data_IF_814523791216
#
_entry.id   IF_814523791216
#
_cell.length_a   1.000
_cell.length_b   1.000
_cell.length_c   1.000
_cell.angle_alpha   90.00
_cell.angle_beta   90.00
_cell.angle_gamma   90.00
#
_symmetry.space_group_name_H-M   'P 1'
#
loop_
_entity.id
_entity.type
_entity.pdbx_description
1 polymer ?
#
# COMPACT_ATOMS: atom_id res chain seq x y z
N UNK A 1 2.19 -6.50 1.15
CA UNK A 1 3.44 -5.13 1.78
C UNK A 1 2.19 -4.38 1.46
N UNK A 2 2.12 -3.16 2.48
CA UNK A 2 1.51 -2.40 2.38
C UNK A 2 2.06 -0.88 2.36
N UNK A 3 2.09 -0.26 0.85
CA UNK A 3 3.19 0.97 0.48
C UNK A 3 3.06 2.19 1.68
N UNK A 4 4.27 2.41 2.17
CA UNK A 4 4.34 3.40 3.13
C UNK A 4 4.01 4.54 2.54
N UNK A 5 3.59 5.94 3.56
CA UNK A 5 3.03 6.70 2.65
C UNK A 5 3.87 8.06 2.51
N UNK A 6 4.42 7.68 1.32
CA UNK A 6 5.79 8.70 1.00
C UNK A 6 5.32 9.92 0.51
N UNK A 7 4.63 10.79 0.64
CA UNK A 7 4.19 12.00 0.27
C UNK A 7 3.81 12.94 0.91
N UNK A 8 5.31 13.23 1.09
CA UNK A 8 5.71 14.72 1.59
C UNK A 8 4.46 15.77 0.57
N UNK A 9 3.89 16.66 0.91
CA UNK A 9 3.19 17.84 0.49
C UNK A 9 4.18 18.64 -0.60
N UNK A 10 4.04 18.49 -1.40
CA UNK A 10 4.84 19.73 -2.41
C UNK A 10 4.26 21.05 -1.93
N UNK A 11 5.26 21.40 -0.94
CA UNK A 11 4.49 22.63 -0.06
C UNK A 11 5.05 23.84 -1.43
N UNK A 12 4.28 24.01 -2.46
CA UNK A 12 3.91 25.72 -2.98
C UNK A 12 3.40 26.37 -1.50
N UNK A 13 3.90 26.52 -0.39
CA UNK A 13 3.32 27.75 0.04
C UNK A 13 4.42 28.87 -0.16
N UNK A 14 3.60 29.88 -0.53
CA UNK A 14 3.62 31.00 0.26
C UNK A 14 2.83 30.71 1.42
N UNK A 15 3.69 30.91 2.70
CA UNK A 15 3.24 30.71 4.12
C UNK A 15 2.02 31.22 4.60
N UNK A 16 0.63 30.67 5.43
CA UNK A 16 0.53 30.85 6.94
C UNK A 16 -0.01 30.01 7.39
N UNK A 17 0.31 29.38 8.52
CA UNK A 17 0.29 28.67 9.89
C UNK A 17 -0.97 28.56 10.35
N UNK A 18 -1.46 27.53 10.60
CA UNK A 18 -2.49 26.81 11.66
C UNK A 18 -2.95 25.02 11.19
N UNK A 19 -2.77 24.27 11.97
CA UNK A 19 -2.79 23.13 11.34
C UNK A 19 -4.15 22.42 11.78
N UNK A 20 -4.78 21.42 11.46
CA UNK A 20 -6.20 20.14 11.29
C UNK A 20 -6.81 20.56 10.32
N UNK A 21 -8.11 19.45 9.85
CA UNK A 21 -7.99 19.52 8.85
C UNK A 21 -9.58 19.55 7.90
N UNK A 22 -9.64 19.58 6.58
CA UNK A 22 -11.08 19.30 6.17
C UNK A 22 -11.74 18.20 4.91
N UNK A 23 -12.10 17.21 5.61
CA UNK A 23 -13.04 16.53 4.57
C UNK A 23 -12.86 16.59 3.25
N UNK A 24 -13.23 14.84 2.93
CA UNK A 24 -13.31 14.70 2.01
C UNK A 24 -14.39 15.32 1.25
N UNK A 25 -14.64 15.52 -0.46
CA UNK A 25 -15.62 16.05 -1.41
C UNK A 25 -15.07 15.01 -2.78
N UNK A 26 -15.93 14.02 -2.88
CA UNK A 26 -16.21 13.42 -4.50
C UNK A 26 -16.16 14.33 -5.14
N UNK A 27 -15.70 13.97 -6.16
CA UNK A 27 -16.26 14.42 -7.23
C UNK A 27 -16.82 13.88 -8.34
N UNK A 28 -17.83 13.86 -8.32
CA UNK A 28 -19.04 13.10 -9.65
C UNK A 28 -19.58 14.77 -10.17
N UNK A 29 -19.16 14.82 -11.28
CA UNK A 29 -19.92 15.37 -12.78
C UNK A 29 -21.01 16.79 -12.50
N UNK A 30 -20.33 17.86 -13.50
CA UNK A 30 -21.33 18.61 -14.06
C UNK A 30 -22.66 19.02 -13.48
N UNK A 31 -22.78 20.29 -12.70
CA UNK A 31 -24.09 20.86 -12.80
C UNK A 31 -23.96 22.60 -12.46
N UNK A 32 -23.82 23.25 -13.26
CA UNK A 32 -23.65 24.96 -12.96
C UNK A 32 -24.84 25.22 -12.24
N UNK A 33 -25.12 25.69 -11.13
CA UNK A 33 -25.99 26.36 -10.42
C UNK A 33 -25.52 27.67 -10.22
N UNK A 34 -26.30 28.74 -11.05
CA UNK A 34 -26.07 30.12 -11.10
C UNK A 34 -27.14 30.33 -9.91
N UNK A 35 -26.95 31.37 -9.19
CA UNK A 35 -27.74 32.74 -8.29
C UNK A 35 -27.07 33.21 -7.62
N UNK A 36 -28.11 34.20 -7.24
CA UNK A 36 -27.59 35.58 -7.85
C UNK A 36 -26.77 36.81 -7.18
N UNK A 37 -26.92 38.05 -7.95
CA UNK A 37 -26.60 39.06 -7.66
C UNK A 37 -27.47 39.53 -6.42
N UNK A 38 -27.51 40.64 -5.31
CA UNK A 38 -27.91 41.37 -4.34
C UNK A 38 -26.81 42.71 -3.81
N UNK A 39 -27.19 44.03 -4.86
CA UNK A 39 -25.73 44.62 -4.00
C UNK A 39 -26.89 45.13 -2.78
N UNK A 40 -26.56 46.60 -2.16
CA UNK A 40 -26.40 46.69 -0.29
C UNK A 40 -27.61 47.14 -0.68
N UNK A 41 -27.33 47.24 1.06
CA UNK A 41 -28.78 48.48 1.38
C UNK A 41 -27.92 48.59 3.07
N UNK A 42 -27.66 49.94 3.24
CA UNK A 42 -26.72 50.73 4.30
C UNK A 42 -27.68 51.74 5.02
N UNK A 43 -28.31 51.17 5.97
CA UNK A 43 -28.35 51.97 7.11
C UNK A 43 -28.40 52.07 8.69
N UNK A 44 -27.20 52.99 9.24
CA UNK A 44 -26.61 53.30 10.20
C UNK A 44 -25.98 54.69 10.24
N UNK A 45 -26.57 55.99 9.98
CA UNK A 45 -25.95 56.76 10.31
C UNK A 45 -26.34 57.15 11.77
N UNK A 46 -24.76 57.37 12.54
CA UNK A 46 -24.94 57.84 13.78
C UNK A 46 -24.52 59.21 13.87
N UNK A 47 -25.65 60.38 14.36
CA UNK A 47 -25.04 61.62 14.09
C UNK A 47 -23.73 61.49 15.49
N UNK A 48 -23.26 62.53 15.07
CA UNK A 48 -22.47 64.13 15.54
C UNK A 48 -21.48 63.99 17.04
N UNK A 49 -20.27 64.34 16.21
CA UNK A 49 -19.30 64.90 16.58
C UNK A 49 -18.75 66.03 16.09
N UNK A 50 -19.10 67.74 15.77
CA UNK A 50 -18.17 68.70 15.19
C UNK A 50 -16.91 68.88 15.94
N UNK A 51 -15.75 68.81 14.57
CA UNK A 51 -15.10 69.28 14.89
C UNK A 51 -14.43 70.27 13.29
N UNK A 52 -14.05 71.47 13.83
CA UNK A 52 -13.79 72.67 13.11
C UNK A 52 -13.20 72.29 12.12
N UNK A 53 -13.35 72.79 11.02
CA UNK A 53 -12.15 72.66 9.34
C UNK A 53 -11.38 73.90 10.16
N UNK A 54 -10.34 72.69 9.44
CA UNK A 54 -8.65 73.24 9.32
C UNK A 54 -8.95 73.84 7.75
N UNK A 55 -8.61 74.75 6.91
CA UNK A 55 -8.04 74.89 5.71
C UNK A 55 -6.52 75.16 5.69
N UNK A 56 -5.89 74.07 5.01
CA UNK A 56 -4.42 74.75 3.87
C UNK A 56 -5.06 75.44 2.95
N UNK A 57 -4.38 76.60 2.78
CA UNK A 57 -4.50 77.25 1.75
C UNK A 57 -3.47 76.93 0.85
N UNK A 58 -3.61 76.60 -0.60
CA UNK A 58 -3.08 76.68 -1.64
C UNK A 58 -2.50 75.15 -2.79
N UNK A 59 -2.94 75.14 -3.34
CA UNK A 59 -2.36 74.70 -4.83
C UNK A 59 -2.52 72.88 -4.66
N UNK A 60 -2.82 71.82 -5.30
CA UNK A 60 -2.79 71.44 -6.91
C UNK A 60 -4.34 70.75 -6.81
N UNK A 61 -4.48 70.93 -8.13
CA UNK A 61 -5.72 70.30 -9.06
C UNK A 61 -5.12 68.66 -8.66
N UNK A 62 -6.41 67.89 -8.22
CA UNK A 62 -7.02 67.19 -8.67
C UNK A 62 -6.58 66.10 -9.65
N UNK A 63 -5.33 65.40 -9.89
CA UNK A 63 -5.48 64.59 -10.68
C UNK A 63 -5.28 63.04 -10.08
N UNK A 64 -6.04 62.26 -10.26
CA UNK A 64 -6.33 60.75 -10.29
C UNK A 64 -6.43 60.04 -9.12
N UNK A 65 -7.25 59.88 -8.36
CA UNK A 65 -7.32 58.33 -7.46
C UNK A 65 -6.85 57.73 -8.56
N UNK A 66 -5.75 57.17 -8.85
CA UNK A 66 -5.24 55.75 -9.15
C UNK A 66 -6.07 54.57 -8.09
N UNK A 67 -6.59 54.12 -9.47
CA UNK A 67 -7.76 52.24 -8.47
C UNK A 67 -6.75 52.26 -8.51
N UNK A 68 -6.87 51.57 -7.35
CA UNK A 68 -6.28 50.25 -6.73
C UNK A 68 -7.36 49.59 -6.58
N UNK A 69 -7.13 48.94 -7.86
CA UNK A 69 -7.87 47.64 -8.25
C UNK A 69 -7.22 46.83 -7.85
N UNK A 70 -7.04 46.18 -6.28
CA UNK A 70 -6.53 44.97 -5.92
C UNK A 70 -7.04 43.79 -6.67
N UNK A 71 -5.25 42.97 -6.94
CA UNK A 71 -6.15 42.15 -8.05
C UNK A 71 -6.68 41.28 -7.07
N UNK A 72 -7.85 40.59 -7.36
CA UNK A 72 -8.90 39.27 -6.42
C UNK A 72 -7.42 38.06 -6.98
N UNK A 73 -6.87 37.46 -6.16
CA UNK A 73 -6.15 36.52 -6.01
C UNK A 73 -6.67 35.20 -5.74
N UNK A 74 -7.00 34.73 -6.17
CA UNK A 74 -7.84 33.01 -5.84
C UNK A 74 -6.92 31.93 -5.77
N UNK A 75 -7.24 31.10 -4.89
CA UNK A 75 -6.34 30.08 -4.76
C UNK A 75 -6.64 28.46 -4.56
N UNK A 76 -5.82 27.28 -4.90
CA UNK A 76 -6.17 26.51 -5.36
C UNK A 76 -5.39 25.31 -4.89
N UNK A 77 -6.25 24.22 -3.73
CA UNK A 77 -5.24 23.13 -3.17
C UNK A 77 -5.66 22.04 -4.52
N UNK A 78 -4.42 21.47 -4.13
CA UNK A 78 -4.46 20.48 -5.17
C UNK A 78 -3.57 18.92 -4.95
N UNK A 79 -4.69 17.93 -4.13
CA UNK A 79 -4.15 16.73 -3.84
C UNK A 79 -3.48 15.52 -4.92
N UNK A 80 -2.64 15.06 -5.07
CA UNK A 80 -2.09 14.16 -6.19
C UNK A 80 -2.33 12.84 -5.73
N UNK A 81 -2.95 11.70 -5.67
CA UNK A 81 -2.35 10.04 -5.22
C UNK A 81 -2.43 9.00 -5.92
N UNK A 82 -1.00 8.35 -6.04
CA UNK A 82 -1.00 7.31 -7.01
C UNK A 82 -2.03 5.77 -6.34
N UNK A 83 -2.55 4.94 -7.32
CA UNK A 83 -2.72 4.05 -6.65
C UNK A 83 -2.06 3.06 -6.84
N UNK A 84 -1.09 2.90 -7.62
CA UNK A 84 -0.51 1.94 -7.78
C UNK A 84 1.51 1.98 -8.62
N UNK A 85 2.42 1.57 -8.71
CA UNK A 85 3.10 1.57 -9.31
C UNK A 85 2.59 1.41 -10.93
N UNK A 86 3.76 2.00 -11.62
CA UNK A 86 3.42 1.91 -13.45
C UNK A 86 4.29 0.75 -13.64
N UNK A 87 3.61 -0.03 -14.88
CA UNK A 87 3.69 -1.21 -15.16
C UNK A 87 5.32 -0.83 -15.38
N UNK A 88 5.78 -2.35 -15.64
CA UNK A 88 7.59 -2.67 -16.23
C UNK A 88 7.44 -1.68 -18.10
N UNK A 89 8.31 -1.06 -17.88
CA UNK A 89 8.67 0.18 -19.53
C UNK A 89 7.71 0.84 -19.36
N UNK A 90 6.55 1.41 -18.57
CA UNK A 90 6.34 2.82 -18.10
C UNK A 90 7.50 3.80 -17.67
N UNK A 91 7.57 5.03 -18.25
CA UNK A 91 8.33 5.72 -17.37
C UNK A 91 7.88 6.39 -16.34
N UNK A 92 8.88 6.15 -15.16
CA UNK A 92 8.78 6.35 -13.43
C UNK A 92 8.48 8.02 -13.09
N UNK A 93 9.28 8.50 -14.14
CA UNK A 93 8.71 9.65 -14.47
C UNK A 93 8.02 10.48 -14.92
N UNK A 94 6.73 11.19 -14.74
CA UNK A 94 5.58 11.28 -15.56
C UNK A 94 5.32 13.23 -15.06
N UNK A 95 4.90 13.62 -16.27
CA UNK A 95 4.59 15.14 -15.93
C UNK A 95 2.91 15.35 -16.61
N UNK A 96 2.28 16.26 -16.14
CA UNK A 96 0.68 16.73 -16.62
C UNK A 96 0.90 18.08 -16.16
N UNK A 97 -0.20 18.89 -16.96
CA UNK A 97 -0.23 20.54 -16.91
C UNK A 97 -1.34 20.76 -16.33
N UNK A 98 -2.13 21.70 -15.07
CA UNK A 98 -2.97 22.22 -14.77
C UNK A 98 -2.52 23.59 -15.45
N UNK A 99 -4.21 23.96 -16.46
CA UNK A 99 -4.25 25.24 -17.12
C UNK A 99 -5.42 25.71 -16.54
N UNK A 100 -5.26 27.06 -16.07
CA UNK A 100 -7.00 27.83 -16.43
C UNK A 100 -7.25 27.52 -18.02
N UNK A 101 -8.73 28.08 -18.22
CA UNK A 101 -9.53 27.73 -19.29
C UNK A 101 -9.49 29.17 -19.64
N UNK A 102 -8.53 29.34 -21.10
CA UNK A 102 -8.45 31.16 -21.27
C UNK A 102 -7.28 31.75 -20.64
N UNK A 103 -6.24 30.99 -20.74
CA UNK A 103 -4.66 31.42 -19.70
C UNK A 103 -4.11 31.08 -20.82
N UNK A 104 -2.98 31.44 -20.86
CA UNK A 104 -1.67 31.24 -21.59
C UNK A 104 -0.56 30.49 -20.34
N UNK A 105 -0.70 31.01 -19.39
CA UNK A 105 -0.10 30.29 -18.04
C UNK A 105 -0.46 29.24 -18.08
N UNK A 106 0.83 28.00 -17.51
CA UNK A 106 -0.14 26.62 -17.06
C UNK A 106 0.88 26.02 -15.67
N UNK A 107 0.37 25.20 -15.19
CA UNK A 107 1.28 24.74 -13.86
C UNK A 107 1.96 23.33 -14.52
N UNK A 108 3.24 22.99 -14.38
CA UNK A 108 3.74 21.59 -14.55
C UNK A 108 3.85 21.11 -13.52
N UNK A 109 3.21 19.80 -13.71
CA UNK A 109 3.60 18.79 -12.23
C UNK A 109 4.55 17.38 -12.51
N UNK A 110 5.34 17.43 -12.37
CA UNK A 110 6.42 16.25 -12.48
C UNK A 110 6.15 14.93 -11.32
N UNK A 111 5.59 14.01 -11.06
CA UNK A 111 5.62 12.85 -10.47
C UNK A 111 6.79 12.01 -10.47
N UNK A 112 7.02 11.62 -9.71
CA UNK A 112 8.22 10.48 -9.79
C UNK A 112 8.15 9.33 -8.91
N UNK A 113 7.36 8.41 -9.59
CA UNK A 113 6.99 7.32 -8.27
C UNK A 113 8.53 6.27 -8.21
N UNK A 114 8.13 6.24 -6.79
CA UNK A 114 9.52 5.10 -6.29
C UNK A 114 8.78 4.20 -5.59
N UNK A 115 8.95 2.96 -6.22
CA UNK A 115 8.69 1.62 -6.07
C UNK A 115 9.27 0.78 -5.47
N UNK A 116 10.83 1.22 -5.98
CA UNK A 116 12.20 -0.15 -5.32
C UNK A 116 12.30 0.63 -4.40
N UNK A 117 13.00 -0.55 -3.43
CA UNK A 117 13.45 -0.54 -2.26
C UNK A 117 14.70 -0.20 -1.97
N UNK A 118 15.33 0.49 -1.61
CA UNK A 118 17.00 0.60 -1.35
C UNK A 118 17.84 -0.56 -1.16
N UNK A 119 17.37 -1.68 -0.72
CA UNK A 119 18.13 -2.63 -0.93
C UNK A 119 18.08 -3.50 -1.76
N UNK A 120 17.02 -3.12 -2.90
CA UNK A 120 16.67 -3.76 -4.03
C UNK A 120 18.17 -3.46 -5.28
N UNK A 121 19.12 -2.69 -4.90
CA UNK A 121 19.98 -2.03 -5.72
C UNK A 121 20.95 -2.91 -5.00
N UNK A 122 21.17 -3.98 -4.18
CA UNK A 122 22.14 -4.95 -3.68
C UNK A 122 21.93 -6.20 -3.94
N UNK A 123 20.41 -6.73 -4.95
CA UNK A 123 20.23 -7.81 -5.27
C UNK A 123 21.34 -8.52 -5.72
N UNK A 124 21.76 -9.91 -5.36
CA UNK A 124 22.33 -11.00 -5.80
C UNK A 124 22.01 -11.69 -6.91
N UNK A 125 22.17 -12.04 -8.10
CA UNK A 125 21.89 -12.71 -9.04
C UNK A 125 23.02 -13.77 -8.74
N UNK A 126 22.47 -14.85 -8.62
CA UNK A 126 23.14 -16.42 -7.95
C UNK A 126 23.59 -16.65 -6.97
N UNK A 127 22.71 -15.95 -6.09
CA UNK A 127 23.62 -15.81 -4.70
C UNK A 127 24.10 -17.35 -4.15
N UNK A 128 25.01 -17.41 -3.59
CA UNK A 128 25.39 -18.52 -2.27
C UNK A 128 24.41 -18.75 -1.53
N UNK A 129 23.63 -17.57 -1.34
CA UNK A 129 22.68 -17.40 -0.27
C UNK A 129 21.46 -18.52 -0.35
N UNK A 130 21.23 -18.08 -2.51
CA UNK A 130 20.52 -18.78 -2.51
C UNK A 130 20.73 -20.47 -3.11
N UNK A 131 21.19 -21.11 -2.68
CA UNK A 131 22.00 -22.18 -3.69
C UNK A 131 22.49 -21.58 -4.96
N UNK A 132 22.90 -21.04 -5.00
CA UNK A 132 23.39 -20.51 -6.96
C UNK A 132 22.65 -20.43 -7.58
N UNK A 133 20.96 -21.03 -7.20
CA UNK A 133 19.89 -21.29 -8.66
C UNK A 133 18.84 -19.80 -7.73
N UNK A 134 19.08 -19.00 -8.05
CA UNK A 134 18.26 -18.39 -7.26
C UNK A 134 18.60 -16.50 -6.94
N UNK A 135 18.07 -15.56 -7.05
CA UNK A 135 18.51 -14.20 -6.47
C UNK A 135 18.24 -13.54 -5.35
N UNK A 136 18.94 -13.50 -4.62
CA UNK A 136 18.62 -12.57 -3.42
C UNK A 136 18.51 -11.35 -3.04
N UNK A 137 16.89 -11.20 -3.05
CA UNK A 137 16.84 -9.44 -2.80
C UNK A 137 15.96 -9.51 -1.39
N UNK A 138 16.72 -8.15 -1.01
CA UNK A 138 16.14 -7.37 0.41
C UNK A 138 15.66 -8.54 1.47
N UNK A 139 16.40 -9.87 1.32
CA UNK A 139 16.64 -10.89 2.84
C UNK A 139 15.62 -12.12 2.00
N UNK A 140 14.97 -11.84 1.08
CA UNK A 140 14.77 -13.54 0.73
C UNK A 140 14.82 -13.75 -0.98
N UNK A 141 14.91 -15.21 -1.03
CA UNK A 141 15.53 -15.74 -2.38
C UNK A 141 14.10 -15.73 -3.25
N UNK A 142 14.92 -15.49 -4.69
CA UNK A 142 13.93 -15.76 -5.40
C UNK A 142 14.37 -16.81 -6.56
N UNK A 143 13.92 -17.47 -6.44
CA UNK A 143 14.29 -18.79 -7.05
C UNK A 143 14.13 -19.14 -8.55
N UNK A 144 15.12 -19.51 -9.34
CA UNK A 144 14.50 -19.86 -10.82
C UNK A 144 13.99 -20.88 -11.02
N UNK A 145 12.94 -20.83 -12.40
CA UNK A 145 11.92 -22.01 -12.34
C UNK A 145 12.13 -23.44 -12.36
N UNK A 146 11.43 -24.39 -11.73
CA UNK A 146 11.58 -25.42 -11.13
C UNK A 146 12.62 -25.72 -9.50
N UNK A 147 12.88 -24.51 -8.98
CA UNK A 147 13.64 -24.53 -7.37
C UNK A 147 12.69 -24.18 -6.87
N UNK A 148 13.04 -24.41 -5.57
CA UNK A 148 11.83 -24.29 -4.35
C UNK A 148 12.75 -24.20 -3.03
N UNK A 149 11.66 -23.89 -1.80
CA UNK A 149 12.52 -23.79 -0.89
C UNK A 149 12.95 -22.06 -0.06
N UNK A 150 13.20 -22.14 1.05
CA UNK A 150 13.69 -20.66 1.48
C UNK A 150 14.94 -20.35 0.95
N UNK A 151 15.96 -21.01 0.18
CA UNK A 151 16.81 -20.91 0.21
C UNK A 151 17.71 -21.41 -1.37
N UNK A 152 16.52 -21.66 -2.60
CA UNK A 152 16.21 -22.78 -3.65
C UNK A 152 16.83 -24.00 -3.65
N UNK A 153 16.85 -24.53 -1.97
CA UNK A 153 17.21 -25.57 -1.82
C UNK A 153 17.37 -26.82 -2.54
N UNK A 154 15.64 -27.24 -3.11
CA UNK A 154 14.67 -27.72 -3.82
C UNK A 154 14.47 -28.10 -4.90
N UNK A 155 15.17 -29.10 -5.71
CA UNK A 155 14.35 -28.97 -7.16
C UNK A 155 13.47 -29.76 -7.20
N UNK A 156 11.99 -29.04 -8.30
CA UNK A 156 11.06 -29.09 -8.74
C UNK A 156 11.19 -30.71 -9.17
N UNK A 157 10.64 -31.82 -9.02
CA UNK A 157 10.63 -33.30 -9.45
C UNK A 157 11.74 -33.84 -9.16
N UNK A 158 12.93 -33.40 -9.24
CA UNK A 158 14.51 -33.44 -9.19
C UNK A 158 14.47 -35.46 -7.80
N UNK A 159 14.86 -35.75 -8.85
CA UNK A 159 15.05 -37.05 -7.63
C UNK A 159 16.00 -37.28 -6.91
N UNK A 160 16.67 -36.22 -6.14
CA UNK A 160 17.89 -35.91 -5.28
C UNK A 160 17.50 -36.39 -3.69
N UNK A 161 17.35 -37.86 -3.40
CA UNK A 161 16.96 -38.37 -2.18
C UNK A 161 17.31 -37.46 -1.15
N UNK A 162 18.01 -37.22 -0.82
CA UNK A 162 18.46 -36.05 0.13
C UNK A 162 17.39 -35.53 0.86
N UNK A 163 16.56 -34.94 0.04
CA UNK A 163 14.91 -34.00 0.30
C UNK A 163 14.15 -34.80 0.75
N UNK A 164 13.78 -35.93 0.01
CA UNK A 164 12.98 -36.92 -0.15
C UNK A 164 12.86 -37.29 1.68
N UNK A 165 14.20 -37.92 2.08
CA UNK A 165 14.55 -38.46 3.44
C UNK A 165 14.16 -37.66 3.97
N UNK A 166 14.23 -36.37 4.02
CA UNK A 166 13.85 -35.52 5.39
C UNK A 166 12.40 -35.41 5.72
N UNK A 167 11.41 -36.35 4.76
CA UNK A 167 9.79 -36.26 4.45
C UNK A 167 9.77 -37.72 5.17
N UNK A 168 10.48 -38.77 4.97
CA UNK A 168 10.82 -40.35 6.00
C UNK A 168 11.18 -40.09 7.69
N UNK A 169 10.35 -40.63 8.49
CA UNK A 169 10.23 -40.96 9.77
C UNK A 169 11.27 -41.81 9.55
N UNK A 170 12.12 -42.82 9.24
CA UNK A 170 12.73 -43.60 9.40
C UNK A 170 13.19 -44.45 8.92
N UNK A 171 14.28 -44.72 7.97
CA UNK A 171 14.51 -45.50 6.81
C UNK A 171 14.17 -47.16 6.37
N UNK A 172 13.07 -47.23 5.71
CA UNK A 172 12.34 -48.32 5.38
C UNK A 172 10.70 -47.83 5.49
N UNK A 173 10.40 -46.50 6.46
CA UNK A 173 9.29 -45.85 6.10
C UNK A 173 8.70 -45.56 5.12
N UNK A 174 7.69 -45.62 4.56
CA UNK A 174 7.06 -44.67 3.43
C UNK A 174 6.83 -43.40 3.27
N UNK A 175 7.62 -41.93 2.43
CA UNK A 175 7.57 -40.96 2.77
C UNK A 175 6.36 -40.43 3.17
N UNK A 176 6.01 -39.58 3.93
CA UNK A 176 4.84 -38.94 4.84
C UNK A 176 3.79 -39.83 5.37
N UNK A 177 4.36 -40.72 5.58
CA UNK A 177 3.51 -42.10 6.08
C UNK A 177 2.38 -42.45 5.19
N UNK A 178 2.37 -42.69 3.75
CA UNK A 178 1.44 -42.67 2.81
C UNK A 178 0.53 -41.97 2.45
N UNK A 179 0.34 -40.87 3.51
CA UNK A 179 -0.54 -39.71 3.48
C UNK A 179 -0.24 -38.62 3.32
N UNK A 180 0.11 -38.52 2.29
CA UNK A 180 0.99 -36.91 1.34
C UNK A 180 1.67 -37.17 1.31
N UNK A 181 1.95 -35.55 0.51
CA UNK A 181 3.22 -35.71 -0.52
C UNK A 181 4.51 -34.56 0.06
N UNK A 182 5.67 -35.27 -0.49
CA UNK A 182 6.70 -34.56 0.39
C UNK A 182 7.12 -33.08 -0.74
N UNK A 183 6.78 -32.37 -0.41
CA UNK A 183 7.26 -30.92 -0.70
C UNK A 183 8.60 -29.98 -0.21
N UNK A 184 9.66 -29.96 -0.66
CA UNK A 184 10.69 -29.59 -0.24
C UNK A 184 10.92 -29.61 1.20
N UNK A 185 11.64 -30.76 1.71
CA UNK A 185 11.67 -31.05 3.05
C UNK A 185 10.43 -31.35 3.95
N UNK A 186 9.14 -31.43 3.19
CA UNK A 186 8.21 -30.91 4.18
C UNK A 186 6.80 -31.57 3.50
N UNK A 187 6.22 -32.87 4.54
CA UNK A 187 4.80 -33.09 4.25
C UNK A 187 3.81 -32.57 3.73
N UNK A 188 2.73 -32.53 3.12
CA UNK A 188 1.88 -31.61 2.86
C UNK A 188 0.55 -32.60 3.08
N UNK A 189 -0.05 -32.78 3.85
CA UNK A 189 -0.83 -34.25 4.15
C UNK A 189 -1.73 -33.92 3.55
N UNK A 190 -2.75 -34.80 2.95
CA UNK A 190 -4.09 -35.48 2.33
C UNK A 190 -5.33 -34.71 3.37
N UNK A 191 -6.22 -34.06 2.63
CA UNK A 191 -7.53 -33.49 3.14
C UNK A 191 -7.72 -34.98 3.42
N UNK A 192 -8.77 -35.50 4.69
CA UNK A 192 -9.76 -36.41 4.60
C UNK A 192 -11.10 -36.11 5.01
N UNK A 193 -12.22 -36.75 4.20
CA UNK A 193 -13.73 -36.67 4.51
C UNK A 193 -14.03 -37.36 6.51
N UNK A 194 -12.86 -37.68 6.96
CA UNK A 194 -13.29 -38.50 8.50
C UNK A 194 -12.66 -37.43 9.34
N UNK A 195 -11.68 -36.46 8.62
CA UNK A 195 -11.41 -35.47 9.72
C UNK A 195 -9.83 -35.42 9.32
N UNK A 196 -8.83 -34.66 10.26
CA UNK A 196 -7.83 -34.07 9.78
C UNK A 196 -6.60 -35.22 10.14
N UNK A 197 -6.04 -34.90 9.31
CA UNK A 197 -4.15 -35.46 9.07
C UNK A 197 -3.09 -34.61 9.19
N UNK A 198 -2.20 -34.58 10.36
CA UNK A 198 -1.15 -33.50 10.85
C UNK A 198 0.05 -34.64 11.36
N UNK A 199 0.80 -33.79 11.83
CA UNK A 199 2.24 -34.68 12.22
C UNK A 199 3.30 -33.88 10.90
N UNK A 200 4.70 -33.79 11.87
CA UNK A 200 5.94 -33.36 10.93
C UNK A 200 5.90 -34.70 9.58
N UNK A 201 5.50 -35.79 9.71
CA UNK A 201 5.47 -36.96 8.27
C UNK A 201 3.83 -37.16 8.30
N UNK A 202 2.90 -36.67 8.70
CA UNK A 202 1.35 -37.09 8.52
C UNK A 202 1.23 -38.38 9.23
N UNK A 203 1.48 -38.51 10.51
CA UNK A 203 1.91 -40.03 11.15
C UNK A 203 0.52 -39.84 11.89
N UNK A 204 -0.32 -38.33 12.04
CA UNK A 204 -1.41 -38.81 13.07
C UNK A 204 -2.78 -38.28 12.41
N UNK A 205 -3.57 -38.58 13.00
CA UNK A 205 -4.91 -37.91 12.86
C UNK A 205 -5.70 -37.84 13.72
N UNK A 206 -7.06 -37.29 13.90
CA UNK A 206 -7.95 -36.96 14.93
C UNK A 206 -8.75 -38.44 14.67
N UNK A 207 -9.52 -39.27 13.65
CA UNK A 207 -10.68 -39.98 13.65
C UNK A 207 -10.16 -41.47 13.96
N UNK A 208 -8.52 -42.28 14.34
CA UNK A 208 -8.14 -43.10 14.24
C UNK A 208 -8.32 -43.82 15.65
N UNK A 209 -8.96 -42.92 16.89
CA UNK A 209 -9.00 -43.12 17.99
C UNK A 209 -9.87 -44.64 18.31
N UNK A 210 -9.35 -45.25 19.48
CA UNK A 210 -10.71 -46.44 20.00
C UNK A 210 -11.73 -45.82 20.16
N UNK A 211 -12.92 -47.01 19.63
CA UNK A 211 -14.41 -46.23 19.70
C UNK A 211 -14.93 -47.63 21.26
N UNK A 212 -15.47 -46.60 21.56
CA UNK A 212 -16.13 -47.56 22.78
C UNK A 212 -18.01 -47.06 22.37
N UNK A 213 -18.83 -48.48 22.55
CA UNK A 213 -20.38 -48.07 21.41
C UNK A 213 -20.55 -47.54 20.72
N UNK A 214 -19.49 -46.97 19.56
CA UNK A 214 -19.44 -47.02 18.92
C UNK A 214 -19.00 -44.82 18.76
N UNK A 215 -18.64 -44.55 19.68
CA UNK A 215 -18.20 -43.20 20.12
C UNK A 215 -16.67 -43.03 19.92
N UNK A 216 -16.09 -42.20 19.01
CA UNK A 216 -14.38 -42.41 18.88
C UNK A 216 -14.19 -41.71 20.68
N UNK A 217 -13.46 -41.87 21.01
CA UNK A 217 -12.50 -41.33 22.27
C UNK A 217 -14.66 -41.36 23.69
N UNK A 218 -15.20 -42.02 23.75
CA UNK A 218 -16.12 -42.34 23.99
C UNK A 218 -16.92 -40.69 24.30
N UNK A 219 -16.99 -40.26 22.87
CA UNK A 219 -17.05 -38.75 23.10
C UNK A 219 -17.14 -37.46 23.44
N UNK A 220 -15.09 -37.55 23.85
CA UNK A 220 -14.48 -36.99 24.59
C UNK A 220 -13.08 -36.24 22.94
N UNK A 221 -12.89 -35.22 22.14
CA UNK A 221 -11.62 -34.87 21.48
C UNK A 221 -10.57 -35.81 21.83
N UNK A 222 -9.67 -36.47 21.00
CA UNK A 222 -8.35 -36.78 20.98
C UNK A 222 -7.45 -35.87 22.13
N UNK A 223 -7.41 -36.24 23.06
CA UNK A 223 -6.62 -35.49 24.38
C UNK A 223 -5.29 -36.12 24.29
N UNK A 224 -4.05 -36.05 23.63
CA UNK A 224 -3.21 -36.41 23.51
C UNK A 224 -1.90 -36.37 22.25
N UNK A 225 -0.46 -36.27 23.09
CA UNK A 225 0.49 -35.71 21.91
C UNK A 225 0.51 -37.56 21.26
N UNK A 226 0.59 -36.88 19.90
CA UNK A 226 0.76 -38.20 18.68
C UNK A 226 2.45 -38.56 18.78
N UNK A 227 1.87 -39.41 19.13
CA UNK A 227 3.56 -40.79 19.03
C UNK A 227 3.55 -41.44 18.01
N UNK A 228 5.09 -41.38 17.47
CA UNK A 228 5.35 -42.53 15.97
C UNK A 228 4.61 -43.94 16.80
N UNK A 229 4.43 -44.63 16.19
CA UNK A 229 4.50 -45.88 16.35
C UNK A 229 6.29 -46.68 16.50
N UNK A 230 6.59 -46.94 17.11
CA UNK A 230 7.84 -47.66 17.04
C UNK A 230 8.34 -48.73 16.15
#
# INVERSE_FOLDING_TARGET
MKPERVGRPLNASLYDVHGEPPVKLFIQHAGIRERPHTGPDITGLRSGERRQAARPRGRDVLLLAWTSVCPLKVSFNVSVEARSCPPPGAARRRSFTIKPVGFKDRLEVAVDYRCDCGCSREAQSNSSICSATGTYDCGTCHCEPGYLGARCECQEGGASSSYRSACREAEGKRLCSGRGECSCNQCLCYESEFGKIYGGYCECDDFSCARHKGVLCSGRPPVGHCKPRP
#
